data_IF_473753695544
#
_entry.id   IF_473753695544
#
_cell.length_a   1.000
_cell.length_b   1.000
_cell.length_c   1.000
_cell.angle_alpha   90.00
_cell.angle_beta   90.00
_cell.angle_gamma   90.00
#
_symmetry.space_group_name_H-M   'P 1'
#
loop_
_entity.id
_entity.type
_entity.pdbx_description
1 polymer ?
#
# COMPACT_ATOMS: atom_id res chain seq x y z
N UNK A 1 51.69 52.03 48.05
CA UNK A 1 50.56 51.25 48.14
C UNK A 1 50.31 51.40 46.88
N UNK A 2 50.62 49.95 45.83
CA UNK A 2 51.05 49.72 44.56
C UNK A 2 50.00 48.59 44.05
N UNK A 3 48.70 48.26 44.24
CA UNK A 3 47.56 47.47 43.52
C UNK A 3 48.42 46.57 42.52
N UNK A 4 48.71 45.93 42.91
CA UNK A 4 49.04 44.72 42.31
C UNK A 4 47.59 43.41 41.78
N UNK A 5 46.72 43.99 40.76
CA UNK A 5 45.59 43.23 40.49
C UNK A 5 46.86 41.96 39.60
N UNK A 6 46.29 41.06 39.60
CA UNK A 6 46.39 39.55 38.98
C UNK A 6 46.30 39.75 37.51
N UNK A 7 46.80 39.96 36.74
CA UNK A 7 46.56 39.64 35.30
C UNK A 7 46.38 38.17 35.17
N UNK A 8 44.77 37.94 34.79
CA UNK A 8 44.21 36.39 34.22
C UNK A 8 44.94 36.24 32.88
N UNK A 9 45.81 34.97 32.55
CA UNK A 9 45.97 34.80 31.75
C UNK A 9 45.26 34.44 30.14
N UNK A 10 44.81 35.57 29.83
CA UNK A 10 43.44 34.94 28.78
C UNK A 10 44.30 34.36 28.12
N UNK A 11 45.96 33.60 27.49
CA UNK A 11 46.33 32.94 27.04
C UNK A 11 45.98 31.22 27.38
N UNK A 12 45.66 31.10 28.76
CA UNK A 12 45.55 29.72 29.47
C UNK A 12 44.15 29.33 29.43
N UNK A 13 43.24 30.04 29.35
CA UNK A 13 42.10 30.24 29.54
C UNK A 13 41.64 29.81 27.80
N UNK A 14 42.15 30.28 26.68
CA UNK A 14 42.18 30.07 25.10
C UNK A 14 42.32 28.89 25.34
N UNK A 15 43.70 27.91 25.66
CA UNK A 15 44.33 26.54 25.41
C UNK A 15 43.75 25.55 26.16
N UNK A 16 43.02 25.69 27.01
CA UNK A 16 41.61 24.79 27.88
C UNK A 16 40.80 24.66 26.96
N UNK A 17 40.19 26.07 26.84
CA UNK A 17 38.48 25.87 25.75
C UNK A 17 39.08 25.22 24.15
N UNK A 18 40.28 25.73 23.37
CA UNK A 18 40.36 24.82 22.38
C UNK A 18 40.69 23.07 22.61
N UNK A 19 41.31 22.95 24.05
CA UNK A 19 41.62 21.44 24.38
C UNK A 19 40.13 20.97 24.49
N UNK A 20 39.34 21.77 25.15
CA UNK A 20 38.05 21.45 25.81
C UNK A 20 36.90 21.06 23.94
N UNK A 21 37.40 21.93 23.09
CA UNK A 21 36.65 22.22 22.03
C UNK A 21 36.88 20.49 20.95
N UNK A 22 38.60 20.60 21.09
CA UNK A 22 38.94 19.59 20.49
C UNK A 22 38.72 18.19 21.04
N UNK A 23 38.39 18.25 22.15
CA UNK A 23 38.02 16.87 23.21
C UNK A 23 36.46 16.65 22.33
N UNK A 24 35.42 17.83 22.34
CA UNK A 24 33.84 17.53 21.79
C UNK A 24 34.13 17.19 20.42
N UNK A 25 35.15 17.62 19.41
CA UNK A 25 35.54 17.25 17.91
C UNK A 25 35.73 15.56 17.74
N UNK A 26 36.57 15.01 18.97
CA UNK A 26 36.31 13.41 19.11
C UNK A 26 35.32 12.55 19.60
N UNK A 27 34.19 13.75 20.20
CA UNK A 27 32.87 12.87 20.59
C UNK A 27 31.87 12.31 19.46
N UNK A 28 32.47 11.07 19.05
CA UNK A 28 31.25 9.79 18.25
C UNK A 28 29.75 10.84 18.54
N UNK A 29 29.17 11.62 17.51
CA UNK A 29 27.71 11.68 17.72
C UNK A 29 26.78 10.58 17.93
N UNK A 30 25.73 10.45 19.13
CA UNK A 30 25.15 9.40 19.25
C UNK A 30 24.98 8.90 18.05
N UNK A 31 24.29 7.29 17.47
CA UNK A 31 23.71 7.14 16.60
C UNK A 31 22.16 7.61 16.01
N UNK A 32 22.07 7.71 16.96
CA UNK A 32 20.55 8.30 16.93
C UNK A 32 20.53 10.30 16.25
N UNK A 33 21.77 10.24 16.61
CA UNK A 33 21.82 11.72 16.18
C UNK A 33 21.87 12.10 14.67
N UNK A 34 22.41 11.09 13.99
CA UNK A 34 22.69 10.60 12.42
C UNK A 34 21.93 10.09 11.95
N UNK A 35 20.89 9.09 12.51
CA UNK A 35 19.37 8.44 12.08
C UNK A 35 18.49 10.03 11.70
N UNK A 36 18.19 10.19 12.94
CA UNK A 36 17.64 11.71 12.80
C UNK A 36 17.81 12.65 11.77
N UNK A 37 18.79 13.11 12.09
CA UNK A 37 19.20 14.34 11.07
C UNK A 37 19.08 13.32 9.21
N UNK A 38 19.55 12.49 9.01
CA UNK A 38 19.47 11.85 7.98
C UNK A 38 17.95 11.54 7.61
N UNK A 39 16.64 11.61 8.29
CA UNK A 39 15.50 10.92 8.36
C UNK A 39 14.92 12.56 7.83
N UNK A 40 14.77 13.03 8.73
CA UNK A 40 14.95 14.66 8.62
C UNK A 40 14.90 15.60 7.91
N UNK A 41 16.11 15.71 7.11
CA UNK A 41 16.82 16.27 5.71
C UNK A 41 16.26 15.19 4.49
N UNK A 42 15.64 14.09 4.83
CA UNK A 42 14.85 13.83 3.26
C UNK A 42 15.62 12.43 2.81
N UNK A 43 17.17 12.10 3.51
CA UNK A 43 18.03 11.64 3.10
C UNK A 43 17.77 10.23 3.29
N UNK A 44 16.79 9.60 4.34
CA UNK A 44 17.05 8.09 4.98
C UNK A 44 15.23 8.02 5.60
N UNK A 45 14.78 7.02 5.64
CA UNK A 45 13.37 6.82 5.96
C UNK A 45 13.65 6.01 7.58
N UNK A 46 12.51 6.38 8.06
CA UNK A 46 12.53 5.20 9.40
C UNK A 46 11.42 4.43 8.68
N UNK A 47 11.73 2.95 9.73
CA UNK A 47 11.03 1.85 9.49
C UNK A 47 10.91 1.20 11.22
N UNK A 48 9.36 0.55 10.62
CA UNK A 48 9.02 -0.03 12.25
C UNK A 48 8.64 -1.93 11.37
N UNK A 49 8.17 -2.64 12.07
CA UNK A 49 7.12 -3.84 11.97
C UNK A 49 5.89 -3.67 12.46
N UNK A 50 4.98 -4.20 11.46
CA UNK A 50 3.39 -4.29 11.69
C UNK A 50 2.88 -5.62 11.87
N UNK A 51 2.08 -6.08 12.53
CA UNK A 51 1.27 -6.88 12.14
C UNK A 51 -0.11 -6.99 11.39
N UNK A 52 0.40 -7.99 10.29
CA UNK A 52 -0.77 -7.95 9.19
C UNK A 52 -1.64 -9.57 9.43
N UNK A 53 -2.50 -9.54 8.94
CA UNK A 53 -3.03 -11.02 8.35
C UNK A 53 -2.41 -11.73 7.46
N UNK A 54 -1.09 -11.28 7.13
CA UNK A 54 0.39 -11.66 6.28
C UNK A 54 1.47 -12.54 7.42
N UNK A 55 1.23 -12.00 8.59
CA UNK A 55 2.12 -11.93 9.80
C UNK A 55 2.95 -10.41 9.70
N UNK A 56 3.80 -10.46 10.09
CA UNK A 56 5.01 -9.47 10.67
C UNK A 56 4.95 -8.88 8.80
N UNK A 57 5.31 -7.48 9.01
CA UNK A 57 5.60 -6.40 7.80
C UNK A 57 6.24 -5.47 8.16
N UNK A 58 7.42 -5.59 7.62
CA UNK A 58 8.59 -4.11 7.84
C UNK A 58 7.91 -3.21 6.79
N UNK A 59 7.54 -2.23 7.59
CA UNK A 59 7.27 -0.66 7.26
C UNK A 59 7.87 0.44 7.27
N UNK A 60 8.21 1.29 6.07
CA UNK A 60 9.34 2.32 5.97
C UNK A 60 8.14 3.57 5.50
N UNK A 61 9.09 4.72 6.50
CA UNK A 61 8.19 5.75 5.80
C UNK A 61 8.99 6.88 5.54
N UNK A 62 8.84 8.27 5.13
CA UNK A 62 9.28 9.84 5.40
C UNK A 62 8.34 10.51 5.61
N UNK A 63 8.45 12.09 6.14
CA UNK A 63 7.40 13.11 6.02
C UNK A 63 6.91 12.91 4.72
N UNK A 64 6.84 12.60 3.59
CA UNK A 64 5.89 12.66 2.51
C UNK A 64 4.74 11.18 2.36
N UNK A 65 5.23 9.98 3.39
CA UNK A 65 4.51 8.51 3.86
C UNK A 65 4.83 7.96 3.32
N UNK A 66 4.29 6.24 3.40
CA UNK A 66 4.84 4.85 3.22
C UNK A 66 5.55 4.94 1.85
N UNK A 67 6.80 4.45 2.27
CA UNK A 67 7.80 4.04 1.10
C UNK A 67 7.82 2.53 0.44
N UNK A 68 8.27 1.97 1.85
CA UNK A 68 8.30 0.00 1.44
C UNK A 68 7.45 -0.59 2.35
N UNK A 69 6.89 -1.43 2.06
CA UNK A 69 5.97 -2.47 3.06
C UNK A 69 6.56 -4.07 2.16
N UNK A 70 7.59 -4.56 2.99
CA UNK A 70 7.84 -6.37 2.87
C UNK A 70 7.87 -6.79 4.32
N UNK A 71 7.55 -8.02 3.61
CA UNK A 71 7.74 -9.28 4.28
C UNK A 71 9.18 -9.63 4.39
N UNK A 72 9.79 -9.79 5.92
CA UNK A 72 11.42 -9.96 5.30
C UNK A 72 11.87 -10.55 7.09
N UNK A 73 12.54 -11.71 6.47
CA UNK A 73 13.10 -12.65 7.41
C UNK A 73 13.77 -12.09 8.84
N UNK A 74 14.96 -10.59 8.49
CA UNK A 74 15.30 -9.99 9.51
C UNK A 74 15.13 -8.77 9.16
N UNK A 75 15.54 -8.14 10.36
CA UNK A 75 15.64 -6.43 10.30
C UNK A 75 16.39 -6.21 9.05
N UNK A 76 18.13 -7.06 9.01
CA UNK A 76 18.72 -6.36 8.03
C UNK A 76 18.59 -7.04 6.55
N UNK A 77 18.39 -8.10 6.65
CA UNK A 77 17.19 -8.36 4.95
C UNK A 77 16.03 -7.22 4.20
N UNK A 78 15.89 -6.43 5.66
CA UNK A 78 13.98 -5.43 5.41
C UNK A 78 15.38 -4.50 4.91
N UNK A 79 16.24 -3.74 5.57
CA UNK A 79 17.29 -3.09 4.92
C UNK A 79 18.14 -2.75 3.32
N UNK A 80 18.27 -4.19 3.74
CA UNK A 80 18.99 -4.45 2.38
C UNK A 80 18.14 -3.88 0.87
N UNK A 81 16.98 -4.73 0.99
CA UNK A 81 15.82 -4.95 0.12
C UNK A 81 15.00 -3.65 0.19
N UNK A 82 15.20 -2.58 1.14
CA UNK A 82 14.47 -1.34 1.06
C UNK A 82 15.47 -0.66 0.39
N UNK A 83 17.05 -0.38 0.54
CA UNK A 83 18.02 0.40 0.10
C UNK A 83 17.74 -0.16 -1.23
N UNK A 84 17.62 -1.14 -1.53
CA UNK A 84 17.94 -1.47 -3.71
C UNK A 84 16.65 -0.83 -4.03
N UNK A 85 15.28 -0.39 -3.12
CA UNK A 85 14.12 -0.16 -3.74
C UNK A 85 14.08 1.52 -3.90
N UNK A 86 14.98 1.59 -3.03
CA UNK A 86 14.82 3.39 -2.43
C UNK A 86 15.97 4.21 -2.66
N UNK A 87 17.40 3.46 -3.14
CA UNK A 87 18.36 3.81 -2.91
C UNK A 87 18.99 4.86 -1.81
N UNK A 88 18.30 4.86 -0.73
CA UNK A 88 18.81 5.28 0.61
C UNK A 88 18.43 4.77 1.79
N UNK A 89 19.08 4.76 2.73
CA UNK A 89 19.37 3.90 4.10
C UNK A 89 17.57 3.92 5.16
N UNK A 90 17.29 3.26 5.48
CA UNK A 90 16.33 3.01 6.19
C UNK A 90 17.12 2.87 7.64
N UNK A 91 16.27 3.15 9.01
CA UNK A 91 16.27 3.20 10.00
C UNK A 91 14.95 2.66 11.16
N UNK A 92 15.52 1.50 11.97
CA UNK A 92 14.68 1.31 13.12
C UNK A 92 14.02 2.54 13.91
N UNK A 93 12.75 2.67 14.04
CA UNK A 93 12.09 3.26 15.13
C UNK A 93 11.40 2.66 15.47
N UNK A 94 12.03 2.79 17.10
CA UNK A 94 11.36 1.72 18.20
C UNK A 94 9.93 2.47 18.90
N UNK A 95 9.83 4.24 18.82
CA UNK A 95 8.95 4.92 19.27
C UNK A 95 8.14 5.08 17.86
N UNK A 96 7.46 4.81 16.96
CA UNK A 96 6.76 5.67 15.79
C UNK A 96 5.65 6.46 15.91
N UNK A 97 5.24 7.65 15.29
CA UNK A 97 4.62 8.52 15.21
C UNK A 97 3.10 7.82 16.08
N UNK A 98 2.72 8.09 16.96
CA UNK A 98 1.13 7.83 17.52
C UNK A 98 0.55 7.70 16.43
N UNK A 99 -0.13 8.43 15.83
CA UNK A 99 -0.76 9.35 14.90
C UNK A 99 -0.84 8.09 13.70
N UNK A 100 0.31 7.84 13.51
CA UNK A 100 0.81 6.91 12.06
C UNK A 100 0.38 5.62 12.39
N UNK A 101 0.92 5.03 13.74
CA UNK A 101 0.41 3.56 13.52
C UNK A 101 -1.01 3.59 14.17
N UNK A 102 -2.07 4.41 14.84
CA UNK A 102 -3.24 4.71 14.77
C UNK A 102 -3.81 4.91 13.13
N UNK A 103 -3.72 5.17 12.34
CA UNK A 103 -3.58 5.33 10.95
C UNK A 103 -3.46 4.20 10.27
N UNK A 104 -2.57 3.16 10.54
CA UNK A 104 -1.71 2.09 10.13
C UNK A 104 -2.66 0.53 10.38
N UNK A 105 -3.19 0.74 11.72
CA UNK A 105 -3.99 0.13 12.64
C UNK A 105 -5.30 0.26 12.10
N UNK A 106 -5.99 1.20 12.03
CA UNK A 106 -7.28 1.56 11.13
C UNK A 106 -7.52 1.07 9.71
N UNK A 107 -6.55 1.32 8.81
CA UNK A 107 -6.79 0.57 7.83
C UNK A 107 -6.23 -0.73 7.76
N UNK A 108 -5.89 -1.51 7.98
CA UNK A 108 -5.98 -2.90 8.53
C UNK A 108 -7.15 -3.16 8.69
N UNK A 109 -7.74 -2.18 9.73
CA UNK A 109 -9.49 -2.90 10.05
C UNK A 109 -10.67 -2.23 9.27
N UNK A 110 -10.00 -1.89 7.79
CA UNK A 110 -10.71 -1.67 7.01
C UNK A 110 -11.92 -0.30 7.14
N UNK A 111 -10.91 0.68 7.91
CA UNK A 111 -11.05 2.03 8.01
C UNK A 111 -10.64 3.06 6.32
N UNK A 112 -11.08 3.26 5.13
CA UNK A 112 -10.85 4.15 4.60
C UNK A 112 -10.33 4.97 3.96
N UNK A 113 -10.70 5.71 5.99
CA UNK A 113 -10.72 7.01 6.19
C UNK A 113 -9.10 7.19 6.39
N UNK A 114 -8.56 6.69 6.98
CA UNK A 114 -7.09 6.27 7.46
C UNK A 114 -6.50 7.33 6.83
N UNK A 115 -5.96 8.63 7.61
CA UNK A 115 -4.82 9.29 6.88
C UNK A 115 -3.67 8.85 6.80
N UNK A 116 -3.78 8.30 5.48
CA UNK A 116 -2.42 7.06 5.03
C UNK A 116 -2.04 7.63 3.52
N UNK A 117 -0.56 8.23 3.75
CA UNK A 117 0.47 9.01 2.60
C UNK A 117 1.10 8.74 1.86
N UNK A 118 1.44 8.32 0.81
CA UNK A 118 2.34 7.45 0.41
C UNK A 118 3.53 7.93 -0.49
N UNK A 119 4.88 7.83 -0.56
CA UNK A 119 6.23 8.29 -1.23
C UNK A 119 5.73 7.44 -2.46
N UNK A 120 5.15 7.77 -3.34
CA UNK A 120 5.44 6.89 -4.81
C UNK A 120 6.67 7.68 -6.20
N UNK A 121 7.71 8.48 -5.13
CA UNK A 121 8.61 9.17 -6.26
C UNK A 121 9.02 8.72 -6.99
N UNK A 122 9.62 7.45 -7.05
CA UNK A 122 10.23 6.81 -7.26
C UNK A 122 9.53 5.99 -8.48
N UNK A 123 8.19 5.67 -8.56
CA UNK A 123 7.28 4.96 -9.61
C UNK A 123 7.20 6.57 -10.71
N UNK A 124 6.90 5.90 -11.91
CA UNK A 124 6.47 6.16 -13.01
C UNK A 124 4.79 7.33 -12.84
N UNK A 125 4.23 7.90 -13.94
CA UNK A 125 3.07 8.75 -13.23
C UNK A 125 1.93 7.82 -14.04
N UNK A 126 2.15 6.90 -14.76
CA UNK A 126 1.45 6.02 -14.89
C UNK A 126 1.36 5.04 -13.66
N UNK A 127 2.30 4.05 -13.60
CA UNK A 127 2.56 3.16 -11.96
C UNK A 127 1.64 4.16 -11.20
N UNK A 128 1.92 5.32 -10.18
CA UNK A 128 1.00 5.68 -9.34
C UNK A 128 -0.27 6.16 -9.29
N UNK A 129 -0.64 6.26 -10.98
CA UNK A 129 -2.26 6.46 -10.79
C UNK A 129 -2.78 5.35 -11.20
N UNK A 130 -2.51 3.95 -11.65
CA UNK A 130 -2.75 2.76 -11.15
C UNK A 130 -2.86 2.04 -10.03
N UNK A 131 -2.06 2.57 -9.39
CA UNK A 131 -1.39 2.15 -7.97
C UNK A 131 -2.75 3.39 -6.83
N UNK A 132 -2.52 4.14 -7.11
CA UNK A 132 -3.66 5.04 -6.09
C UNK A 132 -5.22 4.56 -6.68
N UNK A 133 -5.36 4.11 -7.98
CA UNK A 133 -6.69 3.91 -8.64
C UNK A 133 -6.86 2.31 -7.70
N UNK A 134 -5.80 1.43 -7.63
CA UNK A 134 -6.50 0.38 -6.62
C UNK A 134 -6.82 0.15 -5.15
N UNK A 135 -6.59 1.64 -4.81
CA UNK A 135 -6.92 2.37 -2.95
C UNK A 135 -8.82 2.17 -3.14
N UNK A 136 -8.93 2.34 -4.31
CA UNK A 136 -10.23 2.65 -4.49
C UNK A 136 -10.97 1.44 -4.78
N UNK A 137 -10.47 0.26 -4.77
CA UNK A 137 -11.29 -0.99 -4.04
C UNK A 137 -11.65 -1.17 -2.78
N UNK A 138 -13.02 -1.18 -2.64
CA UNK A 138 -13.25 -1.23 -1.20
C UNK A 138 -12.60 -2.42 -0.60
N UNK A 139 -12.90 -2.68 0.89
CA UNK A 139 -12.49 -3.69 1.53
C UNK A 139 -13.28 -4.84 1.60
N UNK A 140 -13.11 -6.32 1.35
CA UNK A 140 -13.53 -7.42 1.09
C UNK A 140 -14.04 -7.46 -0.30
N UNK A 141 -13.79 -6.46 -1.59
CA UNK A 141 -13.69 -6.40 -2.63
C UNK A 141 -12.44 -6.83 -3.93
N UNK A 142 -12.99 -7.33 -5.06
CA UNK A 142 -11.89 -7.67 -6.11
C UNK A 142 -12.77 -6.72 -7.05
N UNK A 143 -11.97 -5.92 -8.01
CA UNK A 143 -11.92 -5.90 -9.67
C UNK A 143 -10.92 -6.36 -10.53
N UNK A 144 -10.93 -6.53 -11.76
CA UNK A 144 -10.08 -7.06 -12.52
C UNK A 144 -8.85 -5.70 -13.18
N UNK A 145 -7.91 -6.35 -13.25
CA UNK A 145 -7.01 -5.14 -13.98
C UNK A 145 -7.61 -4.12 -15.21
N UNK A 146 -8.58 -4.74 -15.85
CA UNK A 146 -9.09 -3.92 -17.08
C UNK A 146 -10.07 -2.78 -16.01
N UNK A 147 -10.47 -2.98 -14.93
CA UNK A 147 -11.22 -2.15 -14.20
C UNK A 147 -10.29 -0.79 -13.85
N UNK A 148 -9.23 -1.28 -13.21
CA UNK A 148 -8.21 -0.23 -13.13
C UNK A 148 -7.51 0.52 -14.26
N UNK A 149 -7.66 -0.65 -15.44
CA UNK A 149 -6.81 0.26 -16.71
C UNK A 149 -7.74 0.88 -17.41
N UNK A 150 -9.57 0.97 -17.49
CA UNK A 150 -10.52 1.78 -17.88
C UNK A 150 -10.67 3.15 -16.82
N UNK A 151 -10.35 2.40 -15.54
CA UNK A 151 -10.22 3.69 -14.53
C UNK A 151 -9.60 5.24 -14.46
N UNK A 152 -8.51 4.72 -14.66
CA UNK A 152 -7.34 5.71 -15.42
C UNK A 152 -7.49 5.96 -16.69
N UNK A 153 -8.31 5.76 -17.57
CA UNK A 153 -8.17 6.25 -18.85
C UNK A 153 -7.32 5.77 -19.90
N UNK A 154 -6.64 4.46 -19.49
CA UNK A 154 -5.89 3.87 -20.13
C UNK A 154 -6.19 2.13 -20.69
N UNK A 155 -7.74 2.23 -21.11
CA UNK A 155 -8.65 0.98 -21.35
C UNK A 155 -7.24 -0.26 -21.80
N UNK A 156 -6.57 -0.18 -22.94
CA UNK A 156 -5.84 -0.88 -23.73
C UNK A 156 -4.13 -1.32 -22.69
N UNK A 157 -3.94 -0.79 -21.36
CA UNK A 157 -3.26 -0.85 -20.52
C UNK A 157 -3.09 -2.19 -19.32
N UNK A 158 -3.77 -2.86 -19.74
CA UNK A 158 -4.29 -4.02 -18.77
C UNK A 158 -2.91 -5.16 -18.46
N UNK A 159 -2.45 -4.99 -19.29
CA UNK A 159 -0.67 -5.36 -18.96
C UNK A 159 0.34 -4.64 -18.41
N UNK A 160 0.31 -3.69 -18.42
CA UNK A 160 0.73 -2.03 -17.72
C UNK A 160 0.77 -2.72 -16.06
N UNK A 161 -0.79 -2.29 -16.14
CA UNK A 161 -1.38 -1.87 -14.39
C UNK A 161 -1.01 -3.86 -13.64
N UNK A 162 -1.09 -4.82 -14.40
CA UNK A 162 -0.62 -6.08 -14.31
C UNK A 162 1.38 -5.42 -13.99
N UNK A 163 1.85 -5.11 -14.34
CA UNK A 163 3.16 -4.53 -13.55
C UNK A 163 3.18 -3.67 -12.58
N UNK A 164 2.58 -2.60 -12.87
CA UNK A 164 2.17 -1.89 -11.72
C UNK A 164 2.10 -2.47 -10.38
N UNK A 165 0.98 -3.47 -10.19
CA UNK A 165 0.72 -4.10 -9.35
C UNK A 165 1.52 -5.07 -8.71
N UNK A 166 2.24 -5.63 -9.51
CA UNK A 166 3.57 -6.67 -9.24
C UNK A 166 4.85 -5.94 -8.88
N UNK A 167 5.10 -4.56 -8.81
CA UNK A 167 5.88 -3.99 -8.61
C UNK A 167 5.93 -2.44 -7.33
N UNK A 168 4.40 -3.01 -6.67
CA UNK A 168 3.82 -2.10 -5.92
C UNK A 168 4.77 -2.23 -4.91
N UNK A 169 5.37 -0.68 -4.07
CA UNK A 169 6.63 -0.43 -3.10
C UNK A 169 5.98 -1.07 -2.11
N UNK A 170 4.21 -0.64 -2.09
CA UNK A 170 3.76 -0.88 -0.45
C UNK A 170 2.72 -1.60 -0.31
N UNK A 171 2.60 -2.98 -1.03
CA UNK A 171 1.67 -4.23 -1.00
C UNK A 171 0.78 -4.13 0.25
N UNK A 172 -0.20 -4.12 0.32
CA UNK A 172 -1.21 -4.13 1.80
C UNK A 172 -2.17 -3.21 2.04
N UNK A 173 -0.91 -1.67 2.74
CA UNK A 173 -1.21 -0.28 2.35
C UNK A 173 -1.99 0.01 1.09
N UNK A 174 -1.76 0.08 -0.28
CA UNK A 174 -1.95 -0.45 -1.69
C UNK A 174 -2.42 -1.82 -1.97
N UNK A 175 -3.25 -1.55 -2.12
CA UNK A 175 -4.36 -3.12 -2.09
C UNK A 175 -4.13 -3.81 -3.05
N UNK A 176 -3.49 -3.80 -3.86
CA UNK A 176 -3.06 -4.45 -4.90
C UNK A 176 -3.19 -6.23 -4.94
N UNK A 177 -3.57 -6.75 -4.09
CA UNK A 177 -4.80 -7.85 -3.69
C UNK A 177 -5.91 -7.92 -3.69
N UNK A 178 -6.34 -7.05 -3.82
CA UNK A 178 -7.46 -6.74 -4.54
C UNK A 178 -7.91 -6.45 -6.30
N UNK A 179 -6.66 -6.36 -6.80
CA UNK A 179 -6.97 -6.76 -8.59
C UNK A 179 -6.44 -8.15 -9.02
N UNK A 180 -7.58 -8.81 -9.62
CA UNK A 180 -7.54 -9.80 -9.80
C UNK A 180 -7.36 -9.96 -11.82
N UNK A 181 -7.27 -11.03 -12.01
CA UNK A 181 -8.09 -11.56 -13.27
C UNK A 181 -9.05 -10.91 -13.89
N UNK A 182 -9.32 -10.77 -14.98
CA UNK A 182 -10.56 -10.62 -16.17
C UNK A 182 -11.84 -11.74 -16.31
N UNK A 183 -10.78 -12.94 -16.13
CA UNK A 183 -11.69 -14.25 -15.64
C UNK A 183 -12.08 -14.55 -14.17
N UNK A 184 -12.06 -13.61 -12.88
CA UNK A 184 -12.53 -13.48 -12.03
C UNK A 184 -11.14 -14.49 -11.28
N UNK A 185 -10.15 -15.04 -11.62
CA UNK A 185 -9.34 -16.05 -10.77
C UNK A 185 -8.55 -14.86 -10.27
N UNK A 186 -8.09 -15.20 -8.65
CA UNK A 186 -7.36 -14.16 -7.76
C UNK A 186 -5.63 -13.69 -9.25
N UNK A 187 -5.16 -14.91 -9.49
CA UNK A 187 -3.66 -14.77 -9.92
C UNK A 187 -2.87 -14.80 -9.03
N UNK A 188 -1.29 -13.81 -9.37
CA UNK A 188 -0.34 -13.99 -8.56
C UNK A 188 -0.63 -12.63 -7.71
N UNK A 189 0.39 -12.71 -6.54
CA UNK A 189 0.92 -11.61 -5.02
C UNK A 189 1.89 -11.93 -5.35
N UNK A 190 2.18 -10.62 -5.23
CA UNK A 190 4.33 -10.50 -4.67
C UNK A 190 4.36 -10.58 -3.24
N UNK A 191 3.58 -10.47 -2.47
CA UNK A 191 3.74 -10.80 -1.27
C UNK A 191 3.62 -12.22 -0.68
N UNK A 192 3.76 -13.06 -1.05
CA UNK A 192 3.92 -14.87 -0.68
C UNK A 192 3.14 -15.50 -1.99
N UNK A 193 2.38 -15.36 -3.11
CA UNK A 193 2.17 -16.27 -3.74
C UNK A 193 0.39 -16.39 -3.73
N UNK A 194 0.13 -16.92 -4.48
CA UNK A 194 -1.59 -17.00 -4.43
C UNK A 194 -2.60 -16.99 -2.76
N UNK A 195 -1.36 -18.28 -2.20
CA UNK A 195 -2.33 -18.29 -0.65
C UNK A 195 -2.25 -17.14 0.02
N UNK A 196 -1.32 -16.12 -0.26
CA UNK A 196 -1.24 -14.87 0.82
C UNK A 196 -2.22 -14.30 0.16
N UNK A 197 -2.37 -14.00 -0.89
CA UNK A 197 -3.61 -13.10 -1.58
C UNK A 197 -5.16 -13.70 -0.97
N UNK A 198 -5.18 -15.32 -0.71
CA UNK A 198 -6.50 -15.64 0.07
C UNK A 198 -6.24 -15.05 1.24
N UNK A 199 -5.76 -15.57 2.14
CA UNK A 199 -5.38 -15.10 3.25
C UNK A 199 -6.22 -13.39 3.49
N UNK A 200 -5.15 -12.77 3.34
CA UNK A 200 -5.69 -11.29 3.44
C UNK A 200 -6.80 -10.81 2.62
N UNK A 201 -7.21 -11.69 1.25
CA UNK A 201 -8.82 -11.06 0.78
C UNK A 201 -9.51 -11.72 2.17
N UNK A 202 -9.46 -13.10 2.48
CA UNK A 202 -10.62 -13.47 3.77
C UNK A 202 -10.60 -12.85 5.07
N UNK A 203 -9.27 -12.10 5.59
CA UNK A 203 -9.12 -11.78 6.19
C UNK A 203 -10.15 -10.00 5.69
N UNK A 204 -10.10 -9.70 4.55
CA UNK A 204 -11.24 -8.69 4.38
C UNK A 204 -12.59 -9.01 4.20
N UNK A 205 -12.82 -10.22 4.72
CA UNK A 205 -14.47 -10.22 4.40
C UNK A 205 -14.68 -10.95 3.33
N UNK A 206 -13.88 -11.04 2.29
CA UNK A 206 -14.35 -11.74 0.90
C UNK A 206 -14.34 -13.24 0.81
N UNK A 207 -15.30 -13.81 0.82
CA UNK A 207 -15.98 -15.12 0.22
C UNK A 207 -15.34 -15.61 -0.78
N UNK A 208 -13.68 -15.70 -0.16
CA UNK A 208 -12.57 -15.97 -1.25
C UNK A 208 -13.48 -17.52 -2.19
N UNK A 209 -14.07 -18.84 -1.23
CA UNK A 209 -14.40 -19.99 -1.75
C UNK A 209 -15.80 -19.48 -3.01
N UNK A 210 -16.33 -18.81 -2.79
CA UNK A 210 -17.59 -18.42 -3.52
C UNK A 210 -16.92 -17.70 -4.78
N UNK A 211 -16.28 -16.54 -4.58
CA UNK A 211 -15.70 -15.62 -5.85
C UNK A 211 -14.85 -16.84 -6.58
N UNK A 212 -13.96 -17.88 -6.17
CA UNK A 212 -13.25 -18.81 -7.04
C UNK A 212 -14.13 -19.97 -7.90
N UNK A 213 -15.46 -20.41 -7.10
CA UNK A 213 -16.42 -20.91 -7.62
C UNK A 213 -17.31 -20.50 -9.07
N UNK A 214 -17.54 -19.17 -8.59
CA UNK A 214 -18.17 -18.48 -9.53
C UNK A 214 -16.81 -18.37 -10.90
N UNK A 215 -15.83 -17.86 -10.53
CA UNK A 215 -15.02 -17.48 -11.89
C UNK A 215 -14.50 -18.95 -12.56
N UNK A 216 -14.38 -20.23 -11.87
CA UNK A 216 -14.50 -21.54 -12.42
C UNK A 216 -15.94 -22.11 -13.34
N UNK A 217 -16.89 -21.29 -12.86
CA UNK A 217 -18.18 -21.66 -13.38
C UNK A 217 -18.05 -20.49 -15.09
N UNK A 218 -17.18 -19.62 -14.75
CA UNK A 218 -16.90 -19.01 -16.22
C UNK A 218 -18.33 -17.17 -15.76
N UNK A 219 -18.58 -17.29 -14.13
CA UNK A 219 -19.33 -16.08 -13.98
C UNK A 219 -18.36 -15.23 -13.82
N UNK A 220 -18.68 -13.46 -14.78
CA UNK A 220 -18.01 -12.64 -14.72
C UNK A 220 -18.70 -11.58 -13.51
N UNK A 221 -20.36 -11.72 -13.92
CA UNK A 221 -20.97 -10.32 -13.60
C UNK A 221 -22.28 -11.08 -12.92
N UNK A 222 -22.96 -10.30 -11.86
CA UNK A 222 -23.91 -11.24 -11.53
C UNK A 222 -25.30 -9.80 -11.06
N UNK A 223 -26.49 -10.56 -10.80
CA UNK A 223 -27.42 -9.22 -10.63
C UNK A 223 -28.67 -10.09 -9.17
N UNK A 224 -29.57 -9.58 -8.65
CA UNK A 224 -30.29 -10.11 -8.42
C UNK A 224 -31.68 -10.32 -8.83
N UNK A 225 -32.16 -11.36 -9.17
CA UNK A 225 -33.98 -11.19 -9.74
C UNK A 225 -34.65 -10.07 -8.89
N UNK A 226 -34.47 -9.60 -8.27
CA UNK A 226 -35.44 -8.39 -8.19
C UNK A 226 -34.51 -6.84 -8.49
N UNK A 227 -33.52 -7.03 -8.91
CA UNK A 227 -32.48 -5.91 -9.13
C UNK A 227 -32.66 -5.46 -10.59
N UNK A 228 -32.08 -4.38 -11.27
CA UNK A 228 -31.74 -3.99 -12.47
C UNK A 228 -30.72 -3.37 -12.84
N UNK A 229 -29.53 -3.80 -12.03
CA UNK A 229 -28.20 -3.70 -12.44
C UNK A 229 -27.32 -4.98 -12.03
N UNK A 230 -26.31 -4.94 -13.11
CA UNK A 230 -25.15 -6.00 -12.89
C UNK A 230 -23.92 -5.99 -12.20
N UNK A 231 -23.38 -6.41 -11.42
CA UNK A 231 -22.10 -6.09 -10.52
C UNK A 231 -20.70 -7.35 -10.67
N UNK A 232 -20.25 -6.49 -11.09
CA UNK A 232 -18.86 -7.62 -10.12
C UNK A 232 -19.48 -8.61 -8.79
N UNK A 233 -19.34 -9.82 -8.71
CA UNK A 233 -19.40 -10.74 -8.16
C UNK A 233 -18.95 -10.51 -6.61
N UNK A 234 -18.00 -9.35 -6.63
CA UNK A 234 -17.56 -9.18 -5.04
C UNK A 234 -17.93 -8.12 -4.62
N UNK A 235 -18.95 -6.89 -5.43
CA UNK A 235 -19.40 -5.71 -4.80
C UNK A 235 -20.29 -5.64 -3.87
N UNK A 236 -20.59 -5.20 -2.75
CA UNK A 236 -21.16 -4.93 -1.98
C UNK A 236 -22.66 -5.33 -1.87
N UNK A 237 -23.28 -5.24 -3.20
CA UNK A 237 -24.58 -4.98 -3.14
C UNK A 237 -25.06 -6.58 -3.20
N UNK A 238 -24.13 -7.11 -3.93
CA UNK A 238 -24.53 -8.68 -3.79
C UNK A 238 -24.03 -9.68 -3.11
N UNK A 239 -23.27 -8.93 -2.13
CA UNK A 239 -22.77 -10.07 -0.83
C UNK A 239 -23.83 -10.66 -0.10
N UNK A 240 -25.53 -10.12 -0.34
CA UNK A 240 -26.50 -10.84 0.67
C UNK A 240 -27.40 -11.13 0.07
N UNK A 241 -27.01 -11.58 -1.38
CA UNK A 241 -28.02 -12.16 -2.59
C UNK A 241 -28.22 -13.60 -2.22
N UNK A 242 -29.10 -14.06 -1.59
CA UNK A 242 -29.40 -15.66 -1.42
C UNK A 242 -28.96 -16.27 -2.78
N UNK A 243 -28.16 -17.92 -3.36
CA UNK A 243 -27.68 -18.60 -3.73
C UNK A 243 -29.07 -18.68 -4.93
N UNK A 244 -30.60 -18.75 -4.63
CA UNK A 244 -32.11 -18.94 -5.17
C UNK A 244 -32.30 -17.76 -6.12
N UNK A 245 -31.85 -16.16 -5.21
CA UNK A 245 -32.07 -15.28 -5.98
C UNK A 245 -30.64 -14.78 -7.26
N UNK A 246 -29.84 -15.36 -7.27
CA UNK A 246 -28.39 -14.60 -8.09
C UNK A 246 -28.92 -15.20 -9.53
N UNK A 247 -28.81 -14.22 -10.20
CA UNK A 247 -28.29 -14.00 -11.58
C UNK A 247 -27.35 -14.37 -12.02
N UNK A 248 -26.81 -15.23 -13.18
CA UNK A 248 -24.83 -14.86 -13.12
C UNK A 248 -25.35 -14.43 -14.67
N UNK A 249 -23.86 -13.97 -15.21
CA UNK A 249 -23.99 -13.43 -16.52
C UNK A 249 -22.65 -13.73 -17.05
N UNK A 250 -21.81 -14.23 -18.03
CA UNK A 250 -20.48 -14.64 -18.56
C UNK A 250 -19.84 -13.39 -19.09
N UNK A 251 -20.86 -12.70 -19.74
CA UNK A 251 -20.10 -11.13 -20.50
C UNK A 251 -20.83 -9.72 -20.03
N UNK A 252 -20.34 -8.75 -20.29
CA UNK A 252 -20.92 -7.55 -20.19
C UNK A 252 -22.56 -7.55 -21.17
N UNK A 253 -22.23 -7.99 -22.40
CA UNK A 253 -23.31 -8.08 -23.39
C UNK A 253 -24.16 -8.97 -23.31
N UNK A 254 -24.37 -10.10 -22.42
CA UNK A 254 -25.13 -10.93 -21.67
C UNK A 254 -25.98 -10.36 -20.90
N UNK A 255 -25.54 -9.43 -19.76
CA UNK A 255 -25.95 -8.82 -18.74
C UNK A 255 -27.31 -7.44 -19.93
N UNK A 256 -26.62 -6.63 -20.41
CA UNK A 256 -26.99 -5.80 -21.28
C UNK A 256 -27.75 -6.36 -21.82
N UNK A 257 -28.09 -7.46 -22.79
CA UNK A 257 -29.20 -8.22 -23.52
C UNK A 257 -30.59 -8.68 -22.69
N UNK A 258 -29.97 -8.90 -21.34
CA UNK A 258 -30.71 -9.22 -20.57
C UNK A 258 -31.86 -8.18 -19.90
N UNK A 259 -31.50 -7.02 -19.96
CA UNK A 259 -31.53 -5.47 -19.81
C UNK A 259 -31.39 -5.13 -18.05
N UNK A 260 -30.35 -5.36 -17.37
CA UNK A 260 -29.10 -4.97 -16.62
C UNK A 260 -28.78 -3.76 -17.11
N UNK A 261 -28.46 -2.33 -16.10
CA UNK A 261 -27.67 -1.85 -16.61
C UNK A 261 -26.36 -2.07 -15.97
N UNK A 262 -25.00 -1.18 -15.74
CA UNK A 262 -24.04 -1.19 -15.04
C UNK A 262 -24.23 -0.86 -13.40
N UNK A 263 -23.81 -1.47 -12.57
CA UNK A 263 -23.83 -0.74 -11.15
C UNK A 263 -22.86 0.36 -11.10
N UNK A 264 -23.62 1.22 -10.53
CA UNK A 264 -22.45 2.54 -10.59
C UNK A 264 -21.14 2.32 -9.00
N UNK A 265 -22.07 1.66 -8.58
CA UNK A 265 -20.72 1.38 -7.28
C UNK A 265 -19.32 0.96 -7.46
N UNK A 266 -19.72 -0.55 -8.55
CA UNK A 266 -18.19 -0.86 -8.90
C UNK A 266 -18.21 -0.83 -10.06
N UNK A 267 -18.83 0.02 -11.18
CA UNK A 267 -18.45 0.12 -12.54
C UNK A 267 -18.02 -0.96 -13.41
N UNK A 268 -18.86 -1.82 -13.11
CA UNK A 268 -18.53 -2.76 -14.77
C UNK A 268 -18.52 -1.80 -15.56
N UNK A 269 -18.01 -2.55 -16.97
CA UNK A 269 -17.78 -1.98 -18.29
C UNK A 269 -19.60 -1.84 -19.03
N UNK A 270 -19.92 -1.17 -19.55
CA UNK A 270 -20.88 -0.94 -20.76
C UNK A 270 -20.48 -1.46 -21.95
N UNK A 271 -21.71 -2.63 -22.22
CA UNK A 271 -21.13 -3.26 -23.76
C UNK A 271 -21.65 -2.05 -24.73
N UNK A 272 -20.95 -1.70 -25.62
CA UNK A 272 -21.39 -0.92 -27.07
C UNK A 272 -22.34 -2.38 -27.70
N UNK A 273 -23.31 -2.13 -27.69
CA UNK A 273 -24.20 -2.89 -28.34
C UNK A 273 -24.00 -2.93 -29.92
N UNK A 274 -23.68 -3.65 -30.36
CA UNK A 274 -23.06 -3.60 -31.71
C UNK A 274 -24.50 -3.35 -32.42
N UNK A 275 -24.46 -2.11 -33.33
CA UNK A 275 -25.50 -1.81 -34.02
C UNK A 275 -25.58 -2.01 -35.25
#
# INVERSE_FOLDING_TARGET
MSDLRPRVDGLSAARDLLTDLRALGHTPAPSTCVSGTLTRVGLADSYMTIETPLGLVYLAWNERGLSVARRAATHGDFEVEAYALLGRRVFLETEPPQRMEQALRAWLAGDRRAPLTFDLRGQTPFMQAALLKAREIPYGEVRPYSWVAREIGRPAAVRAVGTAMARNPVPVFIPCHRVVRADGHLGAYGMGGPESKRTILRAEGLNVTRAEALAAAGVRYVSSVSGDSYCYPSCHSTQSIAPEQLITFASEEEAVTAGYIPCDACRPPLAALAG
#
